data_IF_605602112264
#
_entry.id   IF_605602112264
#
_cell.length_a   1.000
_cell.length_b   1.000
_cell.length_c   1.000
_cell.angle_alpha   90.00
_cell.angle_beta   90.00
_cell.angle_gamma   90.00
#
_symmetry.space_group_name_H-M   'P 1'
#
loop_
_entity.id
_entity.type
_entity.pdbx_description
1 polymer ?
#
# COMPACT_ATOMS: atom_id res chain seq x y z
N UNK A 1 4.10 -51.03 79.13
CA UNK A 1 3.81 -50.86 77.75
C UNK A 1 3.20 -49.23 77.87
N UNK A 2 3.89 -48.82 76.75
CA UNK A 2 3.43 -47.54 76.14
C UNK A 2 2.40 -46.66 76.48
N UNK A 3 2.63 -45.37 76.91
CA UNK A 3 1.83 -44.36 76.43
C UNK A 3 1.53 -43.69 75.02
N UNK A 4 0.45 -42.99 74.54
CA UNK A 4 0.30 -42.36 73.23
C UNK A 4 0.10 -40.92 73.32
N UNK A 5 1.29 -40.40 72.80
CA UNK A 5 0.93 -39.01 72.85
C UNK A 5 0.48 -38.63 71.52
N UNK A 6 -1.12 -37.44 71.06
CA UNK A 6 -1.38 -37.26 69.94
C UNK A 6 -1.21 -35.84 70.01
N UNK A 7 0.16 -35.31 68.92
CA UNK A 7 0.49 -34.64 68.53
C UNK A 7 -0.52 -33.91 67.76
N UNK A 8 -1.16 -33.16 67.76
CA UNK A 8 -2.00 -32.28 67.10
C UNK A 8 -1.20 -31.33 66.06
N UNK A 9 -0.97 -31.57 64.82
CA UNK A 9 -0.86 -31.00 63.74
C UNK A 9 -1.63 -29.35 63.21
N UNK A 10 -0.52 -28.59 63.52
CA UNK A 10 -1.30 -27.43 63.60
C UNK A 10 -1.06 -27.26 62.45
N UNK A 11 -0.70 -27.88 60.92
CA UNK A 11 -0.34 -27.76 59.76
C UNK A 11 -1.58 -26.98 58.81
N UNK A 12 -3.28 -27.82 58.89
CA UNK A 12 -3.80 -27.66 57.90
C UNK A 12 -4.63 -25.80 57.81
N UNK A 13 -4.00 -25.45 59.43
CA UNK A 13 -4.73 -23.89 59.10
C UNK A 13 -4.01 -22.63 58.61
N UNK A 14 -2.65 -23.24 58.54
CA UNK A 14 -1.75 -21.97 57.85
C UNK A 14 -1.99 -21.99 56.34
N UNK A 15 -2.31 -23.31 55.77
CA UNK A 15 -2.41 -23.08 54.16
C UNK A 15 -4.47 -22.38 53.87
N UNK A 16 -5.13 -22.39 54.89
CA UNK A 16 -6.19 -22.06 54.83
C UNK A 16 -6.35 -20.26 55.19
N UNK A 17 -5.35 -19.59 55.65
CA UNK A 17 -5.20 -18.48 56.00
C UNK A 17 -4.40 -17.56 54.73
N UNK A 18 -3.55 -18.43 54.08
CA UNK A 18 -2.65 -17.97 53.15
C UNK A 18 -3.68 -18.09 51.50
N UNK A 19 -4.41 -19.29 51.52
CA UNK A 19 -5.12 -19.12 50.36
C UNK A 19 -5.95 -18.10 50.33
N UNK A 20 -6.98 -17.84 51.47
CA UNK A 20 -7.85 -16.76 51.69
C UNK A 20 -7.36 -15.22 51.58
N UNK A 21 -5.91 -14.88 51.92
CA UNK A 21 -5.03 -13.79 51.35
C UNK A 21 -4.97 -13.11 50.38
N UNK A 22 -4.89 -14.52 49.22
CA UNK A 22 -4.35 -14.58 47.63
C UNK A 22 -5.43 -13.70 47.44
N UNK A 23 -6.89 -14.15 47.60
CA UNK A 23 -8.23 -14.11 46.99
C UNK A 23 -8.15 -12.68 47.23
N UNK A 24 -7.89 -12.17 48.69
CA UNK A 24 -8.39 -10.60 48.70
C UNK A 24 -7.48 -9.64 48.15
N UNK A 25 -6.17 -10.10 47.72
CA UNK A 25 -5.63 -9.16 47.17
C UNK A 25 -6.02 -9.17 45.45
N UNK A 26 -7.10 -9.76 45.14
CA UNK A 26 -7.26 -10.38 43.35
C UNK A 26 -8.54 -9.37 43.44
N UNK A 27 -9.33 -8.85 43.91
CA UNK A 27 -10.46 -8.05 44.03
C UNK A 27 -10.34 -6.67 44.28
N UNK A 28 -9.44 -5.45 44.26
CA UNK A 28 -9.16 -4.15 44.66
C UNK A 28 -8.77 -3.19 43.17
N UNK A 29 -8.56 -4.03 42.24
CA UNK A 29 -8.47 -3.02 40.73
C UNK A 29 -9.74 -2.89 40.01
N UNK A 30 -10.07 -1.86 40.41
CA UNK A 30 -11.33 -0.95 39.47
C UNK A 30 -10.46 -0.79 38.12
N UNK A 31 -11.02 -1.37 36.75
CA UNK A 31 -10.85 -1.61 35.38
C UNK A 31 -9.97 0.17 35.40
N UNK A 32 -9.36 0.63 34.64
CA UNK A 32 -8.94 1.81 34.75
C UNK A 32 -9.61 2.23 33.71
N UNK A 33 -10.27 3.78 33.87
CA UNK A 33 -11.21 4.21 32.73
C UNK A 33 -10.72 4.33 31.22
N UNK A 34 -11.32 4.07 30.71
CA UNK A 34 -10.85 4.43 28.86
C UNK A 34 -10.92 5.72 28.64
N UNK A 35 -10.13 5.90 27.58
CA UNK A 35 -9.71 7.27 27.52
C UNK A 35 -10.89 8.36 26.32
N UNK A 36 -11.42 9.05 26.26
CA UNK A 36 -12.11 9.72 25.19
C UNK A 36 -11.14 10.51 24.48
N UNK A 37 -10.11 10.56 24.55
CA UNK A 37 -9.06 11.07 23.51
C UNK A 37 -8.56 9.86 22.61
N UNK A 38 -8.31 8.88 23.16
CA UNK A 38 -8.32 7.56 22.36
C UNK A 38 -9.52 7.27 21.17
N UNK A 39 -10.57 7.53 21.38
CA UNK A 39 -11.89 6.98 20.96
C UNK A 39 -11.40 8.22 20.04
N UNK A 40 -11.85 9.55 20.58
CA UNK A 40 -11.94 10.48 19.45
C UNK A 40 -10.60 10.53 18.18
N UNK A 41 -8.85 10.44 18.83
CA UNK A 41 -8.08 9.74 17.37
C UNK A 41 -8.17 8.79 16.64
N UNK A 42 -8.78 7.74 17.41
CA UNK A 42 -8.98 6.18 16.74
C UNK A 42 -10.06 6.62 15.55
N UNK A 43 -11.08 7.42 16.24
CA UNK A 43 -12.39 7.54 14.97
C UNK A 43 -11.66 8.56 14.03
N UNK A 44 -11.01 9.75 14.18
CA UNK A 44 -10.45 10.81 12.96
C UNK A 44 -9.81 10.06 12.48
N UNK A 45 -8.47 8.99 12.68
CA UNK A 45 -7.67 8.25 11.93
C UNK A 45 -8.71 7.00 10.91
N UNK A 46 -9.48 6.60 11.31
CA UNK A 46 -10.38 5.71 10.81
C UNK A 46 -10.78 6.41 9.41
N UNK A 47 -11.63 7.74 10.09
CA UNK A 47 -12.28 8.33 8.86
C UNK A 47 -11.02 8.91 8.04
N UNK A 48 -9.91 9.94 8.27
CA UNK A 48 -9.00 9.83 7.35
C UNK A 48 -8.30 9.06 6.13
N UNK A 49 -8.28 8.03 7.28
CA UNK A 49 -7.57 6.82 6.49
C UNK A 49 -8.49 6.42 5.55
N UNK A 50 -9.47 6.12 5.52
CA UNK A 50 -10.77 5.95 4.25
C UNK A 50 -11.10 6.44 3.75
N UNK A 51 -10.91 7.72 3.72
CA UNK A 51 -10.63 8.92 2.56
C UNK A 51 -9.58 8.95 1.53
N UNK A 52 -8.61 8.98 2.54
CA UNK A 52 -6.93 8.74 1.60
C UNK A 52 -6.32 8.24 1.79
N UNK A 53 -6.58 6.87 2.11
CA UNK A 53 -5.68 6.10 2.67
C UNK A 53 -3.89 6.25 2.67
N UNK A 54 -2.99 5.44 2.06
CA UNK A 54 -1.40 5.98 2.36
C UNK A 54 -1.17 7.63 2.45
N UNK A 55 -1.67 8.20 1.57
CA UNK A 55 -1.78 9.88 1.49
C UNK A 55 -1.99 10.50 3.19
N UNK A 56 -2.87 9.78 3.77
CA UNK A 56 -3.52 10.59 4.98
C UNK A 56 -2.52 10.81 6.20
N UNK A 57 -1.15 10.05 6.34
CA UNK A 57 0.12 10.39 6.97
C UNK A 57 0.84 11.31 6.62
N UNK A 58 0.40 12.44 5.49
CA UNK A 58 1.34 13.24 4.84
C UNK A 58 0.28 14.32 5.27
N UNK A 59 -0.79 14.03 5.48
CA UNK A 59 -2.13 15.07 5.88
C UNK A 59 -1.87 15.65 7.06
N UNK A 60 -2.47 17.53 7.01
CA UNK A 60 -2.11 18.24 8.22
C UNK A 60 -2.82 17.61 9.59
N UNK A 61 -4.30 17.14 9.02
CA UNK A 61 -5.02 16.81 10.61
C UNK A 61 -4.38 15.47 10.85
N UNK A 62 -3.40 14.68 10.47
CA UNK A 62 -2.86 13.60 10.92
C UNK A 62 -1.82 14.15 12.36
N UNK A 63 -1.36 15.43 11.99
CA UNK A 63 -1.07 16.19 13.36
C UNK A 63 -1.73 16.20 14.88
N UNK A 64 -2.82 16.37 14.50
CA UNK A 64 -4.11 16.65 15.36
C UNK A 64 -4.18 15.18 16.25
N UNK A 65 -4.10 14.09 15.51
CA UNK A 65 -4.98 12.59 15.75
C UNK A 65 -3.30 12.46 16.90
N UNK A 66 -2.05 12.60 16.18
CA UNK A 66 -1.35 12.15 17.36
C UNK A 66 -1.11 13.09 18.11
N UNK A 67 -1.22 14.31 18.44
CA UNK A 67 -1.74 15.18 19.64
C UNK A 67 -2.87 14.47 20.41
N UNK A 68 -3.56 14.01 20.21
CA UNK A 68 -4.77 13.67 21.08
C UNK A 68 -4.44 12.54 21.75
N UNK A 69 -3.73 11.38 20.74
CA UNK A 69 -2.86 10.11 21.13
C UNK A 69 -1.84 10.04 22.15
N UNK A 70 -1.45 11.46 22.25
CA UNK A 70 -0.43 12.19 23.12
C UNK A 70 -0.29 12.47 24.36
N UNK A 71 -2.07 13.11 24.40
CA UNK A 71 -2.87 13.02 25.37
C UNK A 71 -3.39 11.89 26.15
N UNK A 72 -3.41 10.71 25.89
CA UNK A 72 -4.03 9.50 26.70
C UNK A 72 -3.47 9.48 27.90
N UNK A 73 -4.01 9.68 28.95
CA UNK A 73 -3.00 9.28 30.41
C UNK A 73 -2.73 7.83 30.16
N UNK A 74 -1.30 7.99 30.83
CA UNK A 74 -0.48 6.22 31.32
C UNK A 74 -1.56 5.34 32.10
N UNK A 75 -2.40 6.10 32.70
CA UNK A 75 -3.08 5.54 33.52
C UNK A 75 -4.24 4.30 32.99
N UNK A 76 -4.86 5.07 31.82
CA UNK A 76 -5.49 4.62 30.97
C UNK A 76 -5.74 2.95 30.86
N UNK A 77 -6.49 2.13 30.47
CA UNK A 77 -6.68 1.16 29.59
C UNK A 77 -6.03 1.42 28.16
N UNK A 78 -6.11 2.23 28.24
CA UNK A 78 -6.26 2.78 25.80
C UNK A 78 -4.94 2.81 25.87
N UNK A 79 -3.93 3.45 26.92
CA UNK A 79 -2.76 3.53 27.19
C UNK A 79 -1.40 2.79 25.95
N UNK A 80 -1.64 1.49 26.18
CA UNK A 80 -1.08 0.53 25.12
C UNK A 80 -1.47 0.79 23.89
N UNK A 81 -2.32 1.04 23.41
CA UNK A 81 -3.03 0.68 22.23
C UNK A 81 -2.80 2.18 21.60
N UNK A 82 -2.77 3.29 22.26
CA UNK A 82 -2.36 4.40 21.98
C UNK A 82 -1.20 4.64 21.68
N UNK A 83 -0.21 4.36 22.12
CA UNK A 83 1.47 4.53 22.17
C UNK A 83 1.31 3.35 20.82
N UNK A 84 0.99 2.25 20.44
CA UNK A 84 0.64 1.41 19.43
C UNK A 84 0.25 2.41 18.20
N UNK A 85 -0.81 2.74 18.30
CA UNK A 85 -1.28 3.61 17.28
C UNK A 85 -0.15 4.70 16.88
N UNK A 86 0.16 5.77 17.81
CA UNK A 86 0.99 6.80 17.61
C UNK A 86 2.55 6.15 16.79
N UNK A 87 3.37 5.08 17.77
CA UNK A 87 4.63 4.72 16.94
C UNK A 87 4.14 4.27 15.21
N UNK A 88 2.77 3.61 15.11
CA UNK A 88 2.41 3.15 13.72
C UNK A 88 2.56 4.28 12.52
N UNK A 89 1.65 5.50 13.42
CA UNK A 89 1.49 6.52 12.43
C UNK A 89 3.08 7.46 12.01
N UNK A 90 3.80 7.67 13.25
CA UNK A 90 5.26 8.18 12.84
C UNK A 90 6.09 7.64 12.09
N UNK A 91 5.82 6.02 12.02
CA UNK A 91 6.98 4.94 11.10
C UNK A 91 6.28 5.07 9.91
N UNK A 92 5.46 5.26 9.60
CA UNK A 92 4.16 5.48 8.05
C UNK A 92 5.01 6.87 7.84
N UNK A 93 4.51 7.81 8.54
CA UNK A 93 4.63 9.05 7.94
C UNK A 93 6.28 9.50 7.49
N UNK A 94 7.26 8.81 8.55
CA UNK A 94 8.63 8.94 8.20
C UNK A 94 9.00 8.36 6.58
N UNK A 95 8.70 7.63 6.30
CA UNK A 95 8.62 6.15 5.41
C UNK A 95 7.65 6.92 4.29
N UNK A 96 6.58 7.74 4.19
CA UNK A 96 6.01 8.59 3.06
C UNK A 96 7.20 9.74 2.74
N UNK A 97 7.56 11.03 4.05
CA UNK A 97 8.08 12.01 3.68
C UNK A 97 9.72 11.69 3.26
N UNK A 98 10.30 10.39 3.43
CA UNK A 98 11.28 9.80 2.38
C UNK A 98 11.03 9.46 1.19
N UNK A 99 9.54 8.63 0.61
CA UNK A 99 9.98 8.35 -0.50
C UNK A 99 9.32 9.92 -1.54
N UNK A 100 8.82 11.05 -0.67
CA UNK A 100 8.51 11.88 -1.25
C UNK A 100 9.88 12.87 -1.51
N UNK A 101 10.45 12.72 -0.52
CA UNK A 101 11.82 13.69 -1.10
C UNK A 101 12.78 12.82 -1.62
N UNK A 102 12.61 11.56 -1.76
CA UNK A 102 13.44 10.82 -2.78
C UNK A 102 12.65 10.82 -4.40
N UNK A 103 11.25 11.03 -4.58
CA UNK A 103 11.10 11.01 -5.51
C UNK A 103 11.67 12.63 -6.12
N UNK A 104 11.61 13.49 -5.33
CA UNK A 104 11.82 15.07 -5.87
C UNK A 104 13.11 15.46 -6.03
N UNK A 105 14.56 14.18 -5.42
CA UNK A 105 15.38 14.13 -5.69
C UNK A 105 15.60 13.47 -6.64
N UNK A 106 14.79 12.29 -7.46
CA UNK A 106 14.93 11.76 -8.96
C UNK A 106 14.48 12.59 -9.65
N UNK A 107 13.64 13.67 -9.44
CA UNK A 107 12.97 14.55 -10.60
C UNK A 107 13.89 16.05 -10.67
N UNK A 108 15.09 16.06 -9.79
CA UNK A 108 15.61 17.17 -9.91
C UNK A 108 17.04 16.81 -10.44
N UNK A 109 17.23 15.47 -10.03
CA UNK A 109 18.62 14.96 -10.89
C UNK A 109 18.21 14.94 -12.54
N UNK A 110 17.33 14.38 -12.74
CA UNK A 110 17.05 14.47 -14.11
C UNK A 110 16.60 15.67 -14.72
N UNK A 111 16.70 16.77 -14.73
CA UNK A 111 16.71 18.00 -14.64
C UNK A 111 18.33 18.99 -14.86
N UNK A 112 19.20 18.01 -14.17
CA UNK A 112 20.54 18.57 -13.78
C UNK A 112 21.22 17.74 -14.99
N UNK A 113 20.65 17.16 -15.56
CA UNK A 113 21.16 16.53 -16.82
C UNK A 113 21.44 17.28 -17.76
N UNK A 114 23.20 17.99 -17.95
CA UNK A 114 23.71 19.47 -18.93
C UNK A 114 23.31 19.30 -20.13
N UNK A 115 23.51 20.86 -20.17
CA UNK A 115 22.90 21.44 -21.85
C UNK A 115 24.08 20.96 -22.68
N UNK A 116 24.23 20.23 -22.81
CA UNK A 116 26.51 19.73 -23.37
C UNK A 116 25.92 18.05 -23.22
N UNK A 117 25.03 17.86 -23.33
CA UNK A 117 25.40 16.31 -24.33
C UNK A 117 25.29 16.55 -25.81
N UNK A 118 26.20 15.74 -26.48
CA UNK A 118 26.27 16.29 -27.73
C UNK A 118 24.19 15.60 -28.22
N UNK A 119 23.73 16.98 -28.95
CA UNK A 119 22.53 16.61 -29.39
C UNK A 119 22.91 15.34 -30.69
N UNK A 120 22.60 14.29 -30.55
CA UNK A 120 22.57 13.28 -31.93
C UNK A 120 21.41 13.77 -32.45
N UNK A 121 21.39 14.67 -33.67
CA UNK A 121 20.36 15.21 -34.27
C UNK A 121 20.25 14.38 -34.86
N UNK A 122 19.07 13.39 -33.98
CA UNK A 122 18.24 12.60 -35.23
C UNK A 122 17.66 13.56 -36.22
N UNK A 123 18.10 13.38 -37.48
CA UNK A 123 17.83 13.99 -38.47
C UNK A 123 16.20 14.15 -38.55
N UNK A 124 15.67 15.64 -38.76
CA UNK A 124 14.28 15.72 -38.54
C UNK A 124 13.45 14.71 -39.81
N UNK A 125 12.49 14.12 -39.23
CA UNK A 125 12.23 13.15 -40.08
C UNK A 125 11.76 13.77 -41.44
N UNK A 126 11.70 12.96 -42.63
CA UNK A 126 11.37 13.70 -43.70
C UNK A 126 9.95 14.13 -43.51
N UNK A 127 9.77 15.40 -44.36
CA UNK A 127 8.60 15.87 -44.49
C UNK A 127 7.68 14.72 -45.18
N UNK A 128 6.19 14.78 -44.28
CA UNK A 128 5.49 13.91 -44.68
C UNK A 128 5.15 14.15 -46.33
N UNK A 129 5.02 12.82 -46.86
CA UNK A 129 4.55 12.94 -48.16
C UNK A 129 3.54 13.46 -48.36
N UNK A 130 3.27 14.91 -49.68
CA UNK A 130 2.21 15.71 -50.08
C UNK A 130 0.95 14.34 -49.72
N UNK A 131 -0.21 14.75 -48.81
CA UNK A 131 -1.12 13.89 -48.73
C UNK A 131 -1.80 14.00 -50.25
N UNK A 132 -1.46 12.37 -50.55
CA UNK A 132 -2.81 12.05 -51.35
C UNK A 132 -3.75 12.02 -50.96
N UNK A 133 -5.32 13.00 -51.64
CA UNK A 133 -6.35 13.08 -51.23
C UNK A 133 -7.17 11.70 -51.41
N UNK A 134 -7.18 10.89 -49.90
CA UNK A 134 -7.24 9.58 -49.37
C UNK A 134 -9.02 10.24 -49.88
N UNK A 135 -9.57 9.21 -51.29
CA UNK A 135 -10.77 9.32 -51.18
C UNK A 135 -11.26 8.81 -49.96
N UNK A 136 -12.76 9.82 -49.73
CA UNK A 136 -13.32 9.77 -48.51
C UNK A 136 -14.14 8.51 -48.64
N UNK A 137 -13.67 7.50 -48.57
CA UNK A 137 -14.26 6.24 -47.67
C UNK A 137 -15.36 6.31 -46.59
N UNK A 138 -16.34 6.04 -46.95
CA UNK A 138 -17.56 6.48 -45.47
C UNK A 138 -16.49 6.56 -44.01
N UNK A 139 -17.12 7.75 -43.19
CA UNK A 139 -16.53 7.93 -41.75
C UNK A 139 -17.44 6.73 -41.04
N UNK A 140 -16.85 5.35 -40.86
CA UNK A 140 -17.48 5.14 -39.71
C UNK A 140 -15.76 4.79 -38.59
N UNK A 141 -15.31 5.56 -37.79
CA UNK A 141 -15.25 5.20 -36.77
C UNK A 141 -15.77 6.26 -35.66
N UNK A 142 -16.66 6.09 -34.53
CA UNK A 142 -17.19 6.70 -33.90
C UNK A 142 -15.82 7.18 -32.83
N UNK A 143 -16.59 7.90 -31.55
CA UNK A 143 -15.80 8.52 -30.55
C UNK A 143 -14.45 7.44 -30.14
N UNK A 144 -13.03 7.74 -30.55
CA UNK A 144 -12.66 6.86 -29.38
C UNK A 144 -12.37 6.93 -28.20
N UNK A 145 -13.50 6.33 -27.49
CA UNK A 145 -13.70 5.96 -26.46
C UNK A 145 -12.41 5.03 -25.43
N UNK A 146 -12.53 5.77 -24.42
CA UNK A 146 -11.35 5.44 -23.26
C UNK A 146 -9.98 6.64 -23.21
N UNK A 147 -8.99 5.82 -22.29
CA UNK A 147 -7.76 6.82 -22.38
C UNK A 147 -6.88 6.52 -23.70
N UNK A 148 -6.17 7.65 -23.42
CA UNK A 148 -5.31 7.69 -24.76
C UNK A 148 -3.73 8.51 -23.94
N UNK A 149 -3.15 8.33 -25.14
CA UNK A 149 -1.68 9.28 -24.48
C UNK A 149 -2.18 10.48 -23.82
N UNK A 150 -1.42 10.66 -22.56
CA UNK A 150 -1.60 11.82 -22.31
C UNK A 150 -2.78 12.06 -20.99
N UNK A 151 -3.44 11.36 -21.27
CA UNK A 151 -4.77 10.98 -20.23
C UNK A 151 -3.87 10.69 -18.63
N UNK A 152 -4.43 11.56 -18.01
CA UNK A 152 -3.94 11.76 -16.36
C UNK A 152 -4.20 10.42 -15.56
N UNK A 153 -3.89 9.53 -14.95
CA UNK A 153 -3.53 8.49 -14.21
C UNK A 153 -4.71 8.53 -13.02
N UNK A 154 -5.17 9.56 -12.41
CA UNK A 154 -6.34 9.78 -11.61
C UNK A 154 -7.82 9.41 -12.76
N UNK A 155 -7.93 9.82 -13.94
CA UNK A 155 -9.10 9.54 -14.88
C UNK A 155 -9.10 8.40 -15.46
N UNK A 156 -7.78 7.65 -14.96
CA UNK A 156 -8.11 6.38 -15.35
C UNK A 156 -8.15 5.25 -13.65
N UNK A 157 -8.47 5.69 -12.53
CA UNK A 157 -9.02 5.98 -11.40
C UNK A 157 -10.59 5.43 -11.10
N UNK A 158 -10.69 7.02 -11.42
CA UNK A 158 -12.48 7.59 -11.59
C UNK A 158 -12.57 7.98 -12.41
N UNK A 159 -12.48 8.44 -13.55
CA UNK A 159 -13.08 8.80 -15.14
C UNK A 159 -13.68 7.90 -15.97
N UNK A 160 -12.85 6.75 -16.25
CA UNK A 160 -13.58 5.77 -16.94
C UNK A 160 -14.22 4.18 -16.19
N UNK A 161 -15.19 4.95 -14.81
CA UNK A 161 -16.06 4.38 -14.54
C UNK A 161 -15.64 2.93 -13.56
N UNK A 162 -14.11 3.15 -13.34
CA UNK A 162 -13.61 1.79 -12.91
C UNK A 162 -12.88 0.46 -13.89
N UNK A 163 -13.45 1.11 -15.17
CA UNK A 163 -13.59 0.21 -16.09
C UNK A 163 -11.45 -0.51 -16.27
N UNK A 164 -11.09 0.69 -15.93
CA UNK A 164 -9.56 0.62 -15.82
C UNK A 164 -8.52 0.03 -14.49
N UNK A 165 -7.90 -0.84 -14.18
CA UNK A 165 -7.31 -1.96 -12.90
C UNK A 165 -6.00 -1.40 -12.97
N UNK A 166 -5.21 -1.46 -12.82
CA UNK A 166 -3.89 -1.39 -12.41
C UNK A 166 -2.95 -3.16 -12.62
N UNK A 167 -2.46 -2.93 -13.54
CA UNK A 167 -1.68 -4.64 -14.11
C UNK A 167 -0.69 -4.31 -13.23
N UNK A 168 0.41 -5.74 -13.57
CA UNK A 168 1.98 -6.33 -13.04
C UNK A 168 2.40 -5.27 -13.45
N UNK A 169 3.62 -4.68 -12.96
CA UNK A 169 4.90 -3.41 -13.27
C UNK A 169 5.66 -4.24 -14.48
N UNK A 170 5.57 -3.03 -15.86
CA UNK A 170 6.26 -4.09 -16.78
C UNK A 170 7.93 -3.10 -16.91
N UNK A 171 8.74 -3.86 -17.44
CA UNK A 171 10.14 -3.08 -17.26
C UNK A 171 10.02 -2.56 -18.88
N UNK A 172 10.03 -1.58 -18.97
CA UNK A 172 10.30 -0.91 -20.89
C UNK A 172 11.57 -0.60 -20.73
N UNK A 173 12.33 -0.97 -21.77
CA UNK A 173 13.09 -1.24 -22.16
C UNK A 173 13.84 0.70 -21.99
N UNK A 174 14.97 0.55 -21.75
CA UNK A 174 15.44 2.03 -21.55
C UNK A 174 14.75 3.21 -20.62
N UNK A 175 13.94 2.78 -19.95
CA UNK A 175 12.77 3.64 -19.09
C UNK A 175 12.73 2.75 -17.48
N UNK A 176 12.93 1.48 -17.61
CA UNK A 176 12.98 0.57 -16.65
C UNK A 176 11.06 0.99 -16.21
N UNK A 177 11.15 0.14 -14.50
CA UNK A 177 10.03 -0.87 -14.10
C UNK A 177 9.30 0.54 -14.05
N UNK A 178 7.86 0.19 -15.19
CA UNK A 178 6.46 1.42 -15.18
C UNK A 178 5.54 0.51 -14.77
N UNK A 179 4.23 1.82 -14.22
CA UNK A 179 3.20 1.15 -13.58
C UNK A 179 2.31 0.66 -15.05
N UNK A 180 1.82 -0.40 -14.89
CA UNK A 180 0.96 -0.60 -16.25
C UNK A 180 -0.85 -0.65 -15.66
N UNK A 181 -1.30 -0.28 -16.45
CA UNK A 181 -2.81 -0.11 -16.19
C UNK A 181 -3.52 -1.38 -17.78
N UNK A 182 -4.57 -1.90 -17.21
CA UNK A 182 -5.24 -2.79 -17.88
C UNK A 182 -6.83 -2.43 -18.10
N UNK A 183 -7.89 -2.72 -19.27
CA UNK A 183 -8.90 -3.24 -18.93
C UNK A 183 -9.35 -4.29 -18.22
N UNK A 184 -10.47 -3.83 -17.33
CA UNK A 184 -10.81 -5.07 -16.35
C UNK A 184 -12.01 -6.09 -17.21
N UNK A 185 -11.24 -7.02 -17.23
CA UNK A 185 -12.25 -8.53 -17.73
C UNK A 185 -13.64 -8.55 -17.15
N UNK A 186 -14.42 -7.28 -17.94
CA UNK A 186 -15.93 -7.33 -17.59
C UNK A 186 -16.38 -7.21 -19.14
N UNK A 187 -17.61 -7.72 -19.05
CA UNK A 187 -18.39 -7.80 -20.75
C UNK A 187 -19.07 -6.61 -20.72
N UNK A 188 -19.10 -5.57 -19.61
CA UNK A 188 -19.84 -3.88 -19.82
C UNK A 188 -18.58 -2.92 -19.81
N UNK A 189 -17.07 -3.58 -19.46
CA UNK A 189 -16.18 -2.45 -19.72
C UNK A 189 -15.58 -2.65 -21.24
N UNK A 190 -15.68 -4.27 -21.62
CA UNK A 190 -15.06 -3.98 -22.94
C UNK A 190 -16.09 -3.85 -24.23
N UNK A 191 -17.37 -3.92 -23.98
CA UNK A 191 -18.57 -2.89 -24.75
C UNK A 191 -18.20 -1.58 -24.89
N UNK A 192 -18.06 -1.00 -23.48
CA UNK A 192 -17.83 0.56 -23.47
C UNK A 192 -16.75 0.95 -24.04
N UNK A 193 -15.70 0.17 -23.73
CA UNK A 193 -13.97 0.23 -23.86
C UNK A 193 -13.38 -0.75 -25.17
N UNK A 194 -14.29 -1.21 -26.49
CA UNK A 194 -13.56 -2.06 -27.34
C UNK A 194 -12.22 -2.16 -27.85
N UNK A 195 -11.71 -0.63 -27.79
CA UNK A 195 -10.27 -0.41 -27.82
C UNK A 195 -8.94 -0.92 -26.86
N UNK A 196 -9.57 -1.18 -26.14
CA UNK A 196 -8.44 -1.43 -25.00
C UNK A 196 -8.27 -3.05 -24.34
N UNK A 197 -9.56 -3.96 -24.87
CA UNK A 197 -9.49 -5.41 -24.07
C UNK A 197 -7.96 -6.06 -24.19
N UNK A 198 -6.62 -6.33 -25.49
CA UNK A 198 -5.88 -6.62 -25.56
C UNK A 198 -4.71 -5.35 -25.51
N UNK A 199 -4.90 -4.10 -24.36
CA UNK A 199 -3.88 -3.12 -24.70
C UNK A 199 -3.82 -2.96 -23.18
N UNK A 200 -2.57 -2.45 -22.77
CA UNK A 200 -1.63 -2.24 -21.77
C UNK A 200 -1.13 -0.41 -21.90
N UNK A 201 -1.40 0.13 -20.64
CA UNK A 201 -1.72 1.15 -20.62
C UNK A 201 -0.55 1.88 -19.76
N UNK A 202 0.70 2.44 -20.28
CA UNK A 202 1.88 2.57 -19.84
C UNK A 202 1.77 3.92 -19.11
N UNK A 203 2.07 4.25 -17.25
CA UNK A 203 2.32 5.44 -16.64
C UNK A 203 3.14 5.84 -16.51
N UNK A 204 3.47 6.77 -16.54
CA UNK A 204 4.75 7.56 -16.53
C UNK A 204 4.78 8.88 -15.81
N UNK A 205 5.18 9.32 -14.77
CA UNK A 205 4.90 11.31 -14.04
C UNK A 205 2.48 10.72 -14.00
N UNK A 206 2.09 10.04 -13.65
CA UNK A 206 0.95 10.22 -13.40
C UNK A 206 0.80 10.21 -14.78
N UNK A 207 0.85 10.14 -15.91
CA UNK A 207 0.13 10.23 -17.36
C UNK A 207 0.44 8.98 -18.00
N UNK A 208 -0.84 8.71 -18.62
CA UNK A 208 -0.64 7.75 -19.75
C UNK A 208 0.47 8.14 -20.71
N UNK A 209 1.79 7.29 -20.80
CA UNK A 209 2.52 7.71 -21.95
C UNK A 209 2.68 6.80 -22.98
N UNK A 210 1.89 5.56 -23.12
CA UNK A 210 1.79 4.83 -24.17
C UNK A 210 1.37 3.81 -24.08
N UNK A 211 0.10 3.11 -25.14
CA UNK A 211 -0.55 2.28 -24.86
C UNK A 211 -0.10 1.19 -26.35
N UNK A 212 0.21 -0.13 -25.44
CA UNK A 212 1.27 -1.18 -26.16
C UNK A 212 -0.24 -2.29 -25.61
N UNK A 213 -0.40 -3.11 -27.51
CA UNK A 213 -0.64 -4.52 -27.38
C UNK A 213 -0.07 -5.29 -26.44
N UNK A 214 -1.03 -6.17 -25.50
CA UNK A 214 -0.52 -7.31 -24.42
C UNK A 214 0.30 -8.56 -25.11
N UNK A 215 0.41 -8.19 -26.46
CA UNK A 215 1.48 -9.39 -27.35
C UNK A 215 2.60 -8.65 -27.72
N UNK A 216 2.81 -7.32 -27.49
CA UNK A 216 4.07 -6.35 -27.49
C UNK A 216 5.24 -6.71 -25.99
N UNK A 217 4.67 -7.48 -24.89
CA UNK A 217 4.66 -7.75 -23.30
C UNK A 217 5.70 -9.15 -23.28
N UNK A 218 6.72 -9.02 -22.90
CA UNK A 218 7.24 -10.60 -22.83
C UNK A 218 7.42 -10.55 -21.10
N UNK A 219 7.49 -11.96 -20.67
CA UNK A 219 7.38 -12.31 -19.59
C UNK A 219 9.02 -12.93 -19.72
N UNK A 220 10.24 -12.07 -18.54
CA UNK A 220 11.30 -12.53 -18.78
C UNK A 220 11.23 -12.99 -17.07
N UNK A 221 11.59 -14.31 -17.05
CA UNK A 221 11.75 -14.84 -15.63
C UNK A 221 13.11 -14.74 -15.55
N UNK A 222 13.20 -13.85 -14.53
CA UNK A 222 14.00 -13.40 -13.54
C UNK A 222 14.32 -14.53 -12.82
N UNK A 223 15.48 -15.85 -13.02
CA UNK A 223 16.00 -16.33 -11.70
C UNK A 223 16.97 -15.93 -10.81
N UNK A 224 16.44 -15.64 -9.90
CA UNK A 224 17.48 -15.06 -8.53
C UNK A 224 18.02 -16.47 -8.39
N UNK A 225 19.46 -15.69 -8.60
CA UNK A 225 20.42 -17.16 -7.68
C UNK A 225 20.31 -17.44 -6.23
N UNK A 226 19.35 -17.82 -5.87
CA UNK A 226 19.38 -18.26 -4.65
C UNK A 226 19.62 -19.73 -4.61
N UNK A 227 20.34 -19.96 -3.47
CA UNK A 227 21.34 -20.91 -3.18
C UNK A 227 20.47 -22.25 -2.78
N UNK A 228 21.20 -23.55 -3.04
CA UNK A 228 21.11 -25.32 -3.11
C UNK A 228 20.25 -24.87 -2.11
N UNK A 229 18.62 -25.69 -1.91
CA UNK A 229 17.94 -26.54 -0.98
C UNK A 229 18.52 -27.67 -0.84
N UNK A 230 18.47 -28.41 -0.15
CA UNK A 230 18.85 -29.20 0.23
C UNK A 230 17.58 -30.43 0.02
N UNK A 231 17.57 -31.75 -0.97
CA UNK A 231 16.40 -31.97 -0.93
C UNK A 231 15.80 -32.53 0.72
N UNK A 232 14.21 -32.69 0.32
CA UNK A 232 13.01 -32.76 1.25
C UNK A 232 13.48 -34.09 1.68
N UNK A 233 13.97 -34.22 2.56
CA UNK A 233 14.21 -35.99 3.48
C UNK A 233 12.79 -36.13 3.45
N UNK A 234 12.36 -37.42 2.65
CA UNK A 234 11.08 -38.34 2.63
C UNK A 234 11.04 -38.90 4.14
N UNK A 235 10.53 -38.50 5.30
CA UNK A 235 10.11 -39.00 6.11
C UNK A 235 8.71 -40.47 5.78
N UNK A 236 10.03 -41.43 5.69
CA UNK A 236 9.05 -42.73 5.26
C UNK A 236 8.98 -43.54 6.56
N UNK A 237 7.83 -43.03 7.78
CA UNK A 237 8.16 -44.24 9.21
C UNK A 237 6.88 -44.08 9.88
N UNK A 238 5.76 -44.18 10.10
CA UNK A 238 4.73 -45.17 10.28
C UNK A 238 3.74 -45.48 9.86
#
# INVERSE_FOLDING_TARGET
MRPQVLRASLRPFAALVSALLLVLSACRREPPPPSAEYEQATRQFRELYAQKLDDAYLDPQMGSIEAKLQRVPQDSLDAPSAQELLQRIQKNRARMQEALVARQKAVASAHEVVPNAPSTTLAPPPPPPPAEAVDAGPPDAGPVNGPQTGTPANELVAGFRGCFKRGTPINVEGRGIRDAWELTDSTACRLEYPGHPDTVLIVEEGRVLMLLPKSSVRTVTRTLDAGTEPPAGTDAGR
#
